data_IF_789764181764
#
_entry.id   IF_789764181764
#
_cell.length_a   1.000
_cell.length_b   1.000
_cell.length_c   1.000
_cell.angle_alpha   90.00
_cell.angle_beta   90.00
_cell.angle_gamma   90.00
#
_symmetry.space_group_name_H-M   'P 1'
#
loop_
_entity.id
_entity.type
_entity.pdbx_description
1 polymer ?
#
# COMPACT_ATOMS: atom_id res chain seq x y z
N UNK A 1 -10.86 -62.80 38.22
CA UNK A 1 -10.49 -62.83 36.94
C UNK A 1 -11.06 -60.98 36.32
N UNK A 2 -12.00 -60.79 36.90
CA UNK A 2 -12.31 -59.91 36.90
C UNK A 2 -11.94 -58.37 37.27
N UNK A 3 -10.82 -58.35 37.96
CA UNK A 3 -10.19 -57.55 38.38
C UNK A 3 -8.85 -56.62 37.78
N UNK A 4 -8.42 -57.93 37.13
CA UNK A 4 -7.11 -57.92 36.50
C UNK A 4 -7.93 -57.22 34.62
N UNK A 5 -8.62 -57.39 34.38
CA UNK A 5 -9.05 -56.79 33.04
C UNK A 5 -9.73 -55.62 33.01
N UNK A 6 -10.14 -54.74 34.00
CA UNK A 6 -10.64 -53.50 34.27
C UNK A 6 -9.26 -53.02 34.11
N UNK A 7 -8.20 -53.20 35.18
CA UNK A 7 -6.66 -52.16 35.24
C UNK A 7 -6.27 -52.28 33.79
N UNK A 8 -6.17 -53.60 33.22
CA UNK A 8 -5.33 -53.47 32.02
C UNK A 8 -6.19 -52.97 30.95
N UNK A 9 -7.87 -52.45 30.92
CA UNK A 9 -8.18 -51.60 30.07
C UNK A 9 -8.05 -49.97 30.36
N UNK A 10 -8.06 -49.68 31.84
CA UNK A 10 -7.64 -48.57 32.03
C UNK A 10 -6.50 -48.30 31.74
N UNK A 11 -5.28 -48.82 32.00
CA UNK A 11 -4.23 -48.05 31.35
C UNK A 11 -3.82 -48.43 29.91
N UNK A 12 -4.46 -49.44 29.01
CA UNK A 12 -4.54 -49.31 27.30
C UNK A 12 -5.08 -47.70 26.95
N UNK A 13 -6.34 -47.73 27.65
CA UNK A 13 -6.76 -46.37 27.39
C UNK A 13 -6.12 -45.30 28.20
N UNK A 14 -5.63 -44.58 28.96
CA UNK A 14 -4.62 -43.92 29.26
C UNK A 14 -3.70 -43.88 28.51
N UNK A 15 -2.56 -45.08 27.98
CA UNK A 15 -1.46 -44.79 26.79
C UNK A 15 -2.18 -43.77 25.11
N UNK A 16 -3.34 -44.90 24.96
CA UNK A 16 -3.99 -44.06 23.78
C UNK A 16 -4.31 -42.52 23.83
N UNK A 17 -5.11 -41.81 25.36
CA UNK A 17 -5.01 -40.49 25.39
C UNK A 17 -3.31 -40.02 25.28
N UNK A 18 -3.02 -40.64 26.09
CA UNK A 18 -1.14 -39.81 26.09
C UNK A 18 -0.78 -39.76 25.33
N UNK A 19 -0.77 -40.68 23.89
CA UNK A 19 -0.42 -41.19 22.09
C UNK A 19 -1.05 -39.61 21.68
N UNK A 20 -2.68 -39.50 21.82
CA UNK A 20 -3.00 -38.45 21.36
C UNK A 20 -2.60 -37.25 21.42
N UNK A 21 -2.75 -36.72 23.08
CA UNK A 21 -2.36 -35.58 23.19
C UNK A 21 -0.42 -35.36 22.92
N UNK A 22 0.21 -36.34 22.86
CA UNK A 22 1.46 -36.11 22.28
C UNK A 22 1.32 -35.65 21.02
N UNK A 23 0.93 -36.61 19.98
CA UNK A 23 0.10 -36.05 18.52
C UNK A 23 0.04 -34.58 18.37
N UNK A 24 -1.05 -34.33 19.13
CA UNK A 24 -1.88 -33.01 19.22
C UNK A 24 -0.61 -31.94 19.39
N UNK A 25 -0.11 -31.69 20.42
CA UNK A 25 1.15 -31.30 20.26
C UNK A 25 2.23 -31.05 19.39
N UNK A 26 2.36 -32.16 18.60
CA UNK A 26 3.32 -32.11 17.94
C UNK A 26 2.80 -31.65 16.58
N UNK A 27 1.53 -31.51 15.94
CA UNK A 27 0.60 -30.73 15.41
C UNK A 27 0.80 -29.36 15.51
N UNK A 28 0.62 -28.80 17.10
CA UNK A 28 0.68 -27.79 17.32
C UNK A 28 1.85 -27.00 16.96
N UNK A 29 2.70 -27.71 17.48
CA UNK A 29 4.55 -26.80 17.39
C UNK A 29 4.48 -27.05 15.64
N UNK A 30 4.45 -27.80 14.87
CA UNK A 30 4.42 -27.49 13.29
C UNK A 30 3.04 -26.48 12.66
N UNK A 31 2.14 -26.57 12.96
CA UNK A 31 1.53 -25.39 12.95
C UNK A 31 2.42 -24.11 13.07
N UNK A 32 2.47 -24.02 14.82
CA UNK A 32 3.62 -22.81 15.11
C UNK A 32 4.23 -22.25 14.17
N UNK A 33 4.79 -23.29 13.70
CA UNK A 33 6.58 -23.04 12.87
C UNK A 33 6.06 -22.78 11.41
N UNK A 34 5.06 -23.30 11.01
CA UNK A 34 4.14 -22.77 10.10
C UNK A 34 3.94 -21.19 9.74
N UNK A 35 3.28 -21.11 10.92
CA UNK A 35 2.73 -19.51 10.92
C UNK A 35 3.83 -18.76 11.52
N UNK A 36 5.19 -18.62 11.72
CA UNK A 36 6.10 -17.96 11.61
C UNK A 36 6.84 -17.77 10.29
N UNK A 37 6.95 -18.95 9.75
CA UNK A 37 7.27 -19.31 8.18
C UNK A 37 6.61 -18.18 7.48
N UNK A 38 5.44 -18.28 7.53
CA UNK A 38 4.32 -17.14 7.06
C UNK A 38 4.63 -15.54 7.11
N UNK A 39 4.94 -15.52 8.40
CA UNK A 39 5.33 -14.10 8.69
C UNK A 39 6.29 -13.67 8.00
N UNK A 40 7.72 -14.80 8.43
CA UNK A 40 8.91 -14.29 8.16
C UNK A 40 9.17 -13.79 6.76
N UNK A 41 8.47 -14.48 5.88
CA UNK A 41 8.49 -14.80 3.98
C UNK A 41 7.39 -13.63 3.64
N UNK A 42 6.74 -13.04 4.34
CA UNK A 42 5.62 -12.27 3.96
C UNK A 42 5.78 -10.79 2.82
N UNK A 43 7.18 -10.48 3.26
CA UNK A 43 8.07 -9.61 2.88
C UNK A 43 8.17 -9.78 0.81
N UNK A 44 8.04 -11.34 0.63
CA UNK A 44 8.74 -11.63 -0.57
C UNK A 44 7.25 -11.64 -1.35
N UNK A 45 6.12 -10.92 -0.65
CA UNK A 45 4.88 -10.81 -1.57
C UNK A 45 4.65 -9.58 -2.09
N UNK A 46 5.64 -8.52 -1.41
CA UNK A 46 5.35 -7.30 -1.41
C UNK A 46 6.48 -7.02 -2.44
N UNK A 47 7.38 -7.21 -2.64
CA UNK A 47 8.23 -7.37 -3.69
C UNK A 47 7.98 -8.28 -4.76
N UNK A 48 7.49 -9.10 -4.85
CA UNK A 48 6.64 -9.91 -5.86
C UNK A 48 5.85 -8.88 -6.69
N UNK A 49 4.91 -8.11 -6.05
CA UNK A 49 4.27 -7.18 -6.32
C UNK A 49 4.64 -5.87 -6.78
N UNK A 50 5.48 -5.69 -5.89
CA UNK A 50 7.13 -4.13 -6.37
C UNK A 50 7.10 -4.05 -8.18
N UNK A 51 7.82 -5.42 -8.21
CA UNK A 51 8.52 -5.62 -9.26
C UNK A 51 7.39 -6.30 -10.34
N UNK A 52 6.10 -6.77 -10.37
CA UNK A 52 5.23 -6.84 -11.60
C UNK A 52 4.56 -5.21 -12.19
N UNK A 53 4.53 -4.14 -10.99
CA UNK A 53 4.83 -2.92 -11.05
C UNK A 53 5.60 -2.11 -11.92
N UNK A 54 7.20 -2.79 -11.19
CA UNK A 54 8.08 -1.68 -12.26
C UNK A 54 8.39 -2.43 -13.53
N UNK A 55 8.01 -3.90 -13.87
CA UNK A 55 7.84 -4.45 -14.99
C UNK A 55 6.82 -3.60 -15.83
N UNK A 56 6.26 -3.15 -15.22
CA UNK A 56 4.55 -2.72 -16.35
C UNK A 56 3.99 -3.67 -16.57
N UNK A 57 3.92 -5.11 -16.20
CA UNK A 57 2.70 -5.99 -16.22
C UNK A 57 1.34 -6.05 -16.00
N UNK A 58 0.87 -5.23 -15.19
CA UNK A 58 -0.58 -4.85 -15.27
C UNK A 58 -0.65 -3.83 -16.42
N UNK A 59 0.20 -3.38 -17.10
CA UNK A 59 -0.59 -2.17 -18.18
C UNK A 59 0.16 -3.03 -19.80
N UNK A 60 1.14 -3.59 -19.56
CA UNK A 60 1.07 -4.85 -20.53
C UNK A 60 -0.38 -5.94 -20.65
N UNK A 61 -0.80 -6.11 -19.84
CA UNK A 61 -1.81 -7.07 -20.14
C UNK A 61 -2.95 -6.84 -20.50
N UNK A 62 -3.24 -5.33 -20.21
CA UNK A 62 -4.17 -4.57 -20.55
C UNK A 62 -4.57 -3.93 -21.96
N UNK A 63 -2.84 -3.28 -22.30
CA UNK A 63 -2.83 -3.00 -23.83
C UNK A 63 -2.90 -4.12 -24.34
N UNK A 64 -2.80 -5.60 -24.39
CA UNK A 64 -2.97 -6.79 -25.39
C UNK A 64 -5.01 -7.12 -24.86
N UNK A 65 -5.57 -6.55 -24.19
CA UNK A 65 -7.14 -6.35 -23.91
C UNK A 65 -7.32 -8.23 -24.21
N UNK A 66 -6.44 -8.93 -23.74
CA UNK A 66 -6.91 -9.96 -23.71
C UNK A 66 -5.72 -11.08 -22.69
N UNK A 67 -6.09 -11.84 -22.21
CA UNK A 67 -4.89 -13.13 -21.54
C UNK A 67 -3.46 -13.60 -21.97
N UNK A 68 -2.41 -12.83 -21.87
CA UNK A 68 -1.90 -13.16 -22.43
C UNK A 68 -0.77 -14.26 -22.12
N UNK A 69 0.69 -15.14 -22.78
CA UNK A 69 1.74 -15.81 -22.14
C UNK A 69 2.62 -15.20 -21.84
N UNK A 70 3.42 -16.25 -21.18
CA UNK A 70 4.90 -15.58 -20.59
C UNK A 70 5.81 -15.21 -21.39
N UNK A 71 6.00 -15.59 -22.54
CA UNK A 71 6.23 -15.44 -24.27
C UNK A 71 5.86 -13.91 -24.59
N UNK A 72 4.74 -13.21 -24.72
CA UNK A 72 4.42 -12.56 -24.71
C UNK A 72 4.35 -11.25 -24.53
N UNK A 73 4.56 -11.86 -22.77
CA UNK A 73 4.53 -10.39 -21.53
C UNK A 73 5.79 -10.45 -21.52
N UNK A 74 7.01 -11.50 -21.83
CA UNK A 74 8.29 -11.23 -21.77
C UNK A 74 9.14 -10.11 -23.12
N UNK A 75 8.17 -10.30 -23.99
CA UNK A 75 8.47 -9.41 -25.25
C UNK A 75 8.29 -8.28 -25.32
N UNK A 76 7.18 -7.85 -24.39
CA UNK A 76 6.28 -6.72 -24.18
C UNK A 76 7.11 -5.89 -23.26
N UNK A 77 7.85 -6.23 -21.83
CA UNK A 77 9.18 -5.78 -21.22
C UNK A 77 9.97 -5.09 -21.38
N UNK A 78 10.32 -5.38 -23.09
CA UNK A 78 11.25 -5.00 -23.78
C UNK A 78 13.24 -4.93 -23.20
N UNK A 79 13.39 -5.96 -22.49
CA UNK A 79 14.14 -6.14 -21.90
C UNK A 79 15.23 -7.80 -23.19
N UNK A 80 16.46 -7.09 -23.09
CA UNK A 80 17.03 -7.89 -24.43
C UNK A 80 17.12 -9.24 -23.89
N UNK A 81 17.25 -9.79 -22.61
CA UNK A 81 17.37 -11.00 -22.10
C UNK A 81 16.63 -11.24 -21.14
N UNK A 82 14.83 -11.20 -21.40
CA UNK A 82 14.12 -11.16 -19.90
C UNK A 82 14.35 -13.00 -19.56
N UNK A 83 14.37 -13.37 -18.01
CA UNK A 83 14.34 -14.43 -17.58
C UNK A 83 13.31 -14.58 -17.09
N UNK A 84 12.81 -15.60 -18.06
CA UNK A 84 11.07 -16.09 -17.98
C UNK A 84 10.82 -16.83 -17.55
N UNK A 85 11.58 -17.86 -16.79
CA UNK A 85 11.59 -18.87 -15.39
C UNK A 85 11.12 -17.95 -14.25
N UNK A 86 12.09 -16.73 -13.85
CA UNK A 86 12.02 -15.82 -12.74
C UNK A 86 10.66 -15.50 -12.88
N UNK A 87 10.26 -14.79 -14.13
CA UNK A 87 8.39 -14.10 -14.63
C UNK A 87 7.85 -14.99 -13.99
N UNK A 88 8.14 -16.75 -14.48
CA UNK A 88 6.85 -17.46 -14.03
C UNK A 88 6.75 -17.11 -12.67
N UNK A 89 7.82 -17.82 -12.08
CA UNK A 89 7.71 -17.88 -10.40
C UNK A 89 6.71 -16.62 -9.67
N UNK A 90 7.24 -15.42 -10.45
CA UNK A 90 6.89 -13.96 -9.79
C UNK A 90 5.43 -14.20 -9.86
N UNK A 91 4.38 -14.21 -11.31
CA UNK A 91 3.28 -14.69 -11.74
C UNK A 91 2.37 -15.55 -11.34
N UNK A 92 3.73 -16.56 -10.91
CA UNK A 92 2.78 -18.32 -10.30
C UNK A 92 2.30 -17.46 -8.70
N UNK A 93 2.98 -16.66 -7.88
CA UNK A 93 2.95 -16.38 -6.36
C UNK A 93 1.50 -15.22 -6.99
N UNK A 94 1.89 -14.48 -7.48
CA UNK A 94 0.79 -13.42 -7.74
C UNK A 94 -0.50 -13.67 -8.28
N UNK A 95 -0.58 -14.85 -8.99
CA UNK A 95 -1.60 -15.47 -9.29
C UNK A 95 -2.28 -16.66 -8.01
N UNK A 96 -1.30 -17.18 -7.24
CA UNK A 96 -1.93 -17.42 -6.12
C UNK A 96 -2.36 -16.68 -5.04
N UNK A 97 -1.69 -15.63 -4.90
CA UNK A 97 -2.11 -14.53 -4.38
C UNK A 97 -3.38 -13.63 -4.33
N UNK A 98 -3.71 -14.21 -5.61
CA UNK A 98 -5.28 -13.21 -6.38
C UNK A 98 -5.22 -12.00 -7.00
N UNK A 99 -3.70 -11.82 -7.68
CA UNK A 99 -3.70 -10.85 -8.22
C UNK A 99 -4.11 -10.82 -9.86
N UNK A 100 -3.27 -12.07 -9.78
CA UNK A 100 -3.45 -12.05 -11.35
C UNK A 100 -4.54 -13.46 -11.28
N UNK A 101 -5.06 -13.86 -12.73
CA UNK A 101 -5.46 -14.72 -13.09
C UNK A 101 -4.44 -15.66 -14.09
N UNK A 102 -4.69 -16.95 -13.85
CA UNK A 102 -4.11 -18.13 -14.76
C UNK A 102 -4.97 -18.78 -15.36
N UNK A 103 -5.29 -19.27 -17.35
CA UNK A 103 -5.95 -20.04 -17.09
C UNK A 103 -5.31 -21.20 -18.09
N UNK A 104 -5.65 -22.60 -18.52
CA UNK A 104 -5.21 -23.01 -19.80
C UNK A 104 -5.99 -22.63 -20.65
N UNK A 105 -6.23 -22.57 -21.79
CA UNK A 105 -7.13 -22.21 -23.01
C UNK A 105 -7.05 -23.89 -23.32
N UNK A 106 -8.56 -24.63 -23.60
CA UNK A 106 -8.81 -25.83 -23.13
C UNK A 106 -8.25 -26.46 -24.81
N UNK A 107 -7.98 -25.70 -25.79
CA UNK A 107 -7.27 -26.74 -26.66
C UNK A 107 -6.07 -26.82 -26.20
N UNK A 108 -5.91 -28.60 -26.54
CA UNK A 108 -4.87 -28.75 -26.32
C UNK A 108 -3.89 -28.33 -27.01
N UNK A 109 -2.40 -28.11 -26.41
CA UNK A 109 -1.51 -27.51 -26.28
C UNK A 109 -0.99 -25.93 -26.76
N UNK A 110 -2.02 -25.43 -26.10
CA UNK A 110 -2.21 -24.36 -25.61
C UNK A 110 -1.40 -24.14 -24.03
N UNK A 111 -0.38 -22.66 -24.55
CA UNK A 111 0.41 -22.15 -23.05
C UNK A 111 -0.36 -21.43 -21.82
N UNK A 112 -0.39 -21.41 -20.69
CA UNK A 112 -0.88 -20.97 -19.94
C UNK A 112 -0.69 -19.49 -20.51
N UNK A 113 -2.22 -18.83 -20.11
CA UNK A 113 -1.93 -17.44 -20.17
C UNK A 113 -2.51 -16.62 -18.90
N UNK A 114 -2.33 -15.22 -18.66
CA UNK A 114 -2.39 -14.69 -17.24
C UNK A 114 -3.38 -13.12 -17.79
N UNK A 115 -4.14 -13.39 -17.31
CA UNK A 115 -5.47 -12.07 -16.85
C UNK A 115 -4.92 -11.24 -15.81
N UNK A 116 -5.78 -9.89 -16.11
CA UNK A 116 -6.27 -9.03 -14.63
C UNK A 116 -7.35 -9.65 -14.29
N UNK A 117 -7.23 -9.19 -12.51
CA UNK A 117 -8.03 -9.26 -11.81
C UNK A 117 -8.67 -7.87 -11.60
N UNK A 118 -9.93 -7.43 -10.48
CA UNK A 118 -10.37 -6.58 -10.06
C UNK A 118 -8.98 -5.82 -9.56
N UNK A 119 -8.12 -6.55 -8.21
CA UNK A 119 -6.93 -6.01 -7.50
C UNK A 119 -6.25 -5.61 -8.59
N UNK A 120 -5.58 -6.29 -9.24
CA UNK A 120 -4.37 -5.71 -10.47
C UNK A 120 -4.82 -4.66 -11.44
N UNK A 121 -6.25 -4.47 -11.55
CA UNK A 121 -6.83 -3.27 -12.27
C UNK A 121 -6.13 -1.81 -11.27
N UNK A 122 -6.30 -1.94 -10.56
CA UNK A 122 -5.45 -0.69 -8.83
C UNK A 122 -3.76 -0.63 -9.63
N UNK A 123 -3.30 -1.47 -10.30
CA UNK A 123 -2.02 -1.14 -10.39
C UNK A 123 -1.24 -0.66 -11.88
N UNK A 124 -2.59 -0.05 -12.67
CA UNK A 124 -2.94 0.40 -13.90
C UNK A 124 -2.10 1.63 -13.89
N UNK A 125 -1.08 2.25 -14.44
CA UNK A 125 -0.62 3.26 -14.61
C UNK A 125 -1.19 4.01 -15.85
N UNK A 126 -1.37 4.20 -17.21
CA UNK A 126 -1.71 4.92 -17.89
C UNK A 126 -3.11 5.07 -17.96
N UNK A 127 -4.09 4.35 -16.90
CA UNK A 127 -5.64 4.51 -16.56
C UNK A 127 -6.12 6.13 -16.43
N UNK A 128 -7.23 6.41 -17.05
CA UNK A 128 -7.85 7.24 -16.51
C UNK A 128 -8.45 7.23 -14.95
N UNK A 129 -8.30 6.02 -14.22
CA UNK A 129 -8.81 6.07 -13.07
C UNK A 129 -7.54 6.05 -11.96
N UNK A 130 -7.85 5.65 -10.76
CA UNK A 130 -7.00 6.23 -9.85
C UNK A 130 -6.06 4.64 -9.31
N UNK A 131 -4.78 5.18 -8.85
CA UNK A 131 -4.27 3.76 -9.36
C UNK A 131 -3.35 3.61 -8.46
N UNK A 132 -3.07 2.27 -7.97
CA UNK A 132 -1.74 2.43 -6.31
C UNK A 132 -0.79 2.02 -6.30
N UNK A 133 -0.20 1.90 -8.14
CA UNK A 133 1.07 1.66 -8.45
C UNK A 133 2.28 2.75 -8.35
N UNK A 134 1.88 3.99 -7.86
CA UNK A 134 2.67 4.72 -7.62
C UNK A 134 3.07 4.61 -5.73
N UNK A 135 2.53 4.07 -5.19
CA UNK A 135 2.09 3.48 -3.52
C UNK A 135 3.03 2.94 -3.01
N UNK A 136 2.44 1.14 -3.70
CA UNK A 136 3.41 0.14 -4.34
C UNK A 136 4.73 0.31 -4.31
N UNK A 137 5.31 1.45 -5.43
CA UNK A 137 6.76 1.57 -5.27
C UNK A 137 7.05 2.34 -4.01
N UNK A 138 6.53 3.18 -3.76
CA UNK A 138 7.36 4.03 -2.80
C UNK A 138 7.11 3.39 -1.04
N UNK A 139 6.24 2.54 -1.07
CA UNK A 139 6.16 1.85 0.12
C UNK A 139 7.33 0.94 0.00
N UNK A 140 7.30 0.32 -1.02
CA UNK A 140 8.72 -0.80 -1.45
C UNK A 140 10.11 -0.45 -1.17
N UNK A 141 10.55 1.07 -1.24
CA UNK A 141 11.58 1.71 -2.27
C UNK A 141 12.45 1.80 -0.79
N UNK A 142 13.91 1.37 -1.15
CA UNK A 142 14.64 1.30 0.27
C UNK A 142 14.93 2.33 1.31
N UNK A 143 14.65 3.66 1.17
CA UNK A 143 14.74 4.53 2.00
C UNK A 143 13.59 4.79 2.88
N UNK A 144 12.41 4.02 2.05
CA UNK A 144 11.29 4.00 3.02
C UNK A 144 11.46 2.75 4.06
N UNK A 145 12.06 1.48 3.08
CA UNK A 145 12.01 0.09 3.77
C UNK A 145 13.48 0.01 4.71
N UNK A 146 14.11 1.13 4.90
CA UNK A 146 15.17 0.95 5.60
C UNK A 146 14.82 1.53 7.62
N UNK A 147 13.80 2.18 7.49
CA UNK A 147 13.19 2.59 8.85
C UNK A 147 12.66 1.32 9.43
N UNK A 148 12.35 0.21 8.59
CA UNK A 148 11.88 -1.07 9.67
C UNK A 148 12.69 -2.14 9.89
N UNK A 149 13.83 -1.72 9.99
CA UNK A 149 15.36 -2.23 10.27
C UNK A 149 15.80 -1.83 11.71
N UNK A 150 14.97 -0.65 12.26
CA UNK A 150 15.11 0.30 13.50
C UNK A 150 13.98 0.03 14.45
N UNK A 151 13.06 -0.80 14.12
CA UNK A 151 11.85 -0.61 15.37
C UNK A 151 12.55 -1.43 16.60
N UNK A 152 13.29 -2.34 16.41
CA UNK A 152 13.62 -2.85 17.77
C UNK A 152 14.39 -1.47 18.59
N UNK A 153 15.42 -0.77 17.69
CA UNK A 153 16.16 0.37 18.67
C UNK A 153 15.06 1.68 18.80
N UNK A 154 13.49 1.61 18.17
CA UNK A 154 12.97 2.54 18.85
C UNK A 154 12.02 2.24 19.71
N UNK A 155 11.69 0.59 20.30
CA UNK A 155 11.33 0.08 21.56
C UNK A 155 12.35 0.37 22.61
N UNK A 156 13.82 0.08 22.51
CA UNK A 156 14.69 0.10 23.21
C UNK A 156 15.43 1.66 23.73
N UNK A 157 15.21 2.52 23.16
CA UNK A 157 15.68 3.84 23.19
C UNK A 157 14.37 4.83 23.04
N UNK A 158 13.77 4.92 22.13
CA UNK A 158 12.79 5.46 22.07
C UNK A 158 13.14 6.33 20.53
N UNK A 159 12.21 7.55 20.43
CA UNK A 159 12.76 8.22 18.77
C UNK A 159 12.05 7.47 17.79
N UNK A 160 11.78 8.02 16.46
CA UNK A 160 11.67 7.86 15.37
C UNK A 160 12.66 7.07 14.50
N UNK A 161 11.87 5.86 13.94
CA UNK A 161 12.30 4.86 12.91
C UNK A 161 13.21 5.40 11.86
N UNK A 162 12.90 6.38 11.10
CA UNK A 162 13.39 7.60 10.00
C UNK A 162 14.30 8.12 10.63
N UNK A 163 14.56 8.57 11.61
CA UNK A 163 15.27 9.80 12.06
C UNK A 163 17.21 8.52 12.04
N UNK A 164 16.40 7.37 12.92
CA UNK A 164 17.33 6.73 13.28
C UNK A 164 17.90 5.75 11.91
N UNK A 165 17.33 5.66 10.97
CA UNK A 165 18.07 5.21 9.48
C UNK A 165 18.96 5.80 8.72
N UNK A 166 18.09 7.08 8.93
CA UNK A 166 18.78 8.31 8.14
C UNK A 166 19.44 9.22 8.96
N UNK A 167 19.19 9.48 9.89
CA UNK A 167 20.21 10.93 10.84
C UNK A 167 19.67 11.90 10.94
N UNK A 168 18.20 12.38 9.82
CA UNK A 168 17.25 13.08 9.91
C UNK A 168 16.04 12.86 10.21
N UNK A 169 14.94 14.07 10.17
CA UNK A 169 13.49 13.45 9.74
C UNK A 169 13.27 13.67 8.34
N UNK A 170 12.28 12.67 8.56
CA UNK A 170 11.44 12.92 6.65
C UNK A 170 11.10 13.62 5.98
N UNK A 171 10.87 14.89 6.49
CA UNK A 171 10.08 16.19 5.84
C UNK A 171 11.46 16.52 5.32
N UNK A 172 13.22 17.10 6.46
CA UNK A 172 14.20 17.29 5.89
C UNK A 172 14.58 16.47 5.18
N UNK A 173 14.55 15.18 5.20
CA UNK A 173 15.18 14.03 4.13
C UNK A 173 15.08 14.76 2.54
N UNK A 174 13.33 14.46 2.79
CA UNK A 174 12.23 15.20 1.80
C UNK A 174 12.82 16.51 1.21
N UNK A 175 13.00 17.57 1.56
CA UNK A 175 13.82 18.59 1.58
C UNK A 175 14.95 18.94 0.86
N UNK A 176 15.45 18.23 0.96
CA UNK A 176 17.09 17.78 0.52
C UNK A 176 16.79 16.82 -0.45
N UNK A 177 16.24 15.86 -0.58
CA UNK A 177 16.37 15.00 -1.82
C UNK A 177 15.01 14.94 -3.10
N UNK A 178 15.19 15.52 -3.92
CA UNK A 178 14.23 15.79 -4.80
C UNK A 178 13.59 14.49 -5.23
N UNK A 179 13.95 13.68 -5.70
CA UNK A 179 13.83 12.76 -5.67
C UNK A 179 13.07 11.54 -5.18
N UNK A 180 13.47 11.75 -4.06
CA UNK A 180 12.44 11.04 -2.89
C UNK A 180 11.40 11.79 -2.50
N UNK A 181 11.42 12.94 -2.46
CA UNK A 181 10.26 13.94 -2.38
C UNK A 181 9.31 13.64 -3.25
N UNK A 182 9.77 13.31 -4.48
CA UNK A 182 8.35 13.13 -5.95
C UNK A 182 8.11 11.61 -5.61
N UNK A 183 8.67 11.13 -5.45
CA UNK A 183 8.49 9.45 -5.26
C UNK A 183 7.70 9.14 -3.61
N UNK A 184 7.96 9.92 -3.15
CA UNK A 184 6.76 10.28 -1.40
C UNK A 184 5.59 11.04 -2.07
N UNK A 185 5.34 12.22 -2.64
CA UNK A 185 4.06 12.89 -2.86
C UNK A 185 3.55 12.01 -3.90
N UNK A 186 4.02 11.36 -4.79
CA UNK A 186 3.37 10.84 -5.99
C UNK A 186 2.48 9.62 -5.14
N UNK A 187 3.73 8.86 -4.57
CA UNK A 187 3.01 7.80 -3.38
C UNK A 187 1.56 7.84 -2.88
N UNK A 188 1.83 8.93 -2.15
CA UNK A 188 0.58 10.26 -1.35
C UNK A 188 -0.43 10.35 -2.20
N UNK A 189 -0.09 10.59 -3.54
CA UNK A 189 -1.10 11.39 -3.70
C UNK A 189 -2.20 10.53 -4.95
N UNK A 190 -1.38 9.34 -4.89
CA UNK A 190 -2.07 8.23 -5.79
C UNK A 190 -3.49 7.48 -4.73
N UNK A 191 -2.91 7.13 -3.07
CA UNK A 191 -4.44 6.92 -2.21
C UNK A 191 -5.16 7.84 -2.20
N UNK A 192 -4.86 9.49 -2.36
CA UNK A 192 -5.52 10.58 -2.24
C UNK A 192 -6.88 10.48 -3.35
N UNK A 193 -6.80 10.59 -4.47
CA UNK A 193 -7.60 10.07 -5.71
C UNK A 193 -8.72 8.84 -4.99
N UNK A 194 -8.56 8.24 -4.87
CA UNK A 194 -9.58 7.03 -4.26
C UNK A 194 -10.30 7.53 -3.29
N UNK A 195 -9.68 7.94 -2.38
CA UNK A 195 -10.11 8.14 -0.64
C UNK A 195 -11.12 9.56 -0.67
N UNK A 196 -10.90 10.24 -1.94
CA UNK A 196 -11.73 11.24 -2.03
C UNK A 196 -12.85 11.19 -2.45
N UNK A 197 -12.75 10.15 -3.72
CA UNK A 197 -13.84 9.75 -4.50
C UNK A 197 -15.40 8.86 -3.83
N UNK A 198 -14.52 8.51 -2.80
CA UNK A 198 -15.53 7.92 -1.19
C UNK A 198 -16.09 9.21 -0.79
N UNK A 199 -15.06 10.23 0.14
CA UNK A 199 -15.57 11.32 1.02
C UNK A 199 -16.32 12.17 -0.12
N UNK A 200 -16.03 12.66 -1.08
CA UNK A 200 -17.24 13.46 -2.09
C UNK A 200 -18.66 12.57 -2.36
N UNK A 201 -18.77 11.55 -2.11
CA UNK A 201 -20.01 10.74 -2.23
C UNK A 201 -20.36 10.38 -0.97
N UNK A 202 -19.75 10.65 0.09
CA UNK A 202 -20.14 10.13 1.85
C UNK A 202 -20.82 11.38 1.91
N UNK A 203 -19.67 12.26 2.05
CA UNK A 203 -19.94 13.83 3.13
C UNK A 203 -20.22 14.47 1.83
N UNK A 204 -21.38 14.69 0.68
CA UNK A 204 -21.42 15.45 0.02
C UNK A 204 -22.04 16.99 0.33
N UNK A 205 -23.16 16.14 1.57
CA UNK A 205 -24.38 16.97 1.97
C UNK A 205 -24.00 17.89 3.64
N UNK A 206 -22.32 17.40 3.64
CA UNK A 206 -21.99 18.25 4.63
C UNK A 206 -20.81 19.44 3.65
N UNK A 207 -20.79 19.01 2.48
CA UNK A 207 -20.10 20.14 1.83
C UNK A 207 -21.05 20.81 1.22
N UNK A 208 -22.22 20.41 0.66
CA UNK A 208 -23.52 21.09 0.34
C UNK A 208 -23.93 22.18 1.45
N UNK A 209 -24.21 21.88 2.61
CA UNK A 209 -24.73 22.93 3.24
C UNK A 209 -23.78 23.95 4.21
N UNK A 210 -22.77 24.26 3.85
CA UNK A 210 -21.36 24.77 4.05
C UNK A 210 -22.01 26.51 3.04
N UNK A 211 -22.00 27.44 3.46
CA UNK A 211 -22.42 28.89 3.03
C UNK A 211 -21.59 28.98 1.82
N UNK A 212 -22.42 29.97 0.87
CA UNK A 212 -21.50 30.47 -0.44
C UNK A 212 -20.00 31.02 0.11
N UNK A 213 -19.08 31.15 -0.04
CA UNK A 213 -17.59 31.77 0.13
C UNK A 213 -17.18 31.21 1.67
N UNK A 214 -17.47 30.15 1.66
CA UNK A 214 -16.64 29.37 2.48
C UNK A 214 -15.31 28.80 2.29
N UNK A 215 -14.87 28.76 3.59
CA UNK A 215 -13.16 28.46 3.49
C UNK A 215 -12.69 26.71 3.45
N UNK A 216 -12.42 26.10 3.04
CA UNK A 216 -11.63 25.03 2.99
C UNK A 216 -10.85 25.18 3.14
N UNK A 217 -9.59 24.75 4.33
CA UNK A 217 -8.43 24.54 4.11
C UNK A 217 -7.77 22.68 4.39
N UNK A 218 -7.40 22.77 3.38
CA UNK A 218 -6.41 21.32 3.37
C UNK A 218 -5.00 21.00 4.18
N UNK A 219 -4.81 20.61 5.14
CA UNK A 219 -4.20 20.83 5.90
C UNK A 219 -3.06 19.65 5.84
N UNK A 220 -1.68 20.05 5.58
CA UNK A 220 -0.86 19.09 4.51
C UNK A 220 -1.87 18.53 3.25
N UNK A 221 -1.96 19.35 2.31
CA UNK A 221 -2.52 19.10 0.90
C UNK A 221 -1.69 18.75 0.34
N UNK A 222 -0.54 18.79 0.54
CA UNK A 222 0.55 17.91 -0.78
C UNK A 222 0.85 18.86 -2.14
N UNK A 223 0.18 18.32 -3.21
CA UNK A 223 0.07 19.18 -4.15
C UNK A 223 -1.22 19.39 -4.32
N UNK A 224 -2.14 19.93 -3.70
CA UNK A 224 -3.37 20.49 -3.16
C UNK A 224 -4.86 19.45 -4.11
N UNK A 225 -4.53 18.10 -4.62
CA UNK A 225 -5.33 17.61 -5.32
C UNK A 225 -6.46 17.15 -4.49
N UNK A 226 -6.89 17.11 -3.67
CA UNK A 226 -7.44 16.67 -2.68
C UNK A 226 -8.87 17.77 -2.54
N UNK A 227 -8.34 19.26 -1.93
CA UNK A 227 -9.02 20.43 -2.13
C UNK A 227 -9.53 20.52 -3.58
N UNK A 228 -8.77 20.78 -4.94
CA UNK A 228 -9.21 21.03 -5.98
C UNK A 228 -10.59 20.15 -6.79
N UNK A 229 -10.55 18.89 -6.00
CA UNK A 229 -11.80 17.97 -6.53
C UNK A 229 -12.88 18.86 -5.39
N UNK A 230 -12.38 19.46 -4.35
CA UNK A 230 -13.79 19.84 -3.35
C UNK A 230 -14.07 20.73 -4.20
N UNK A 231 -13.73 21.74 -4.29
CA UNK A 231 -13.74 23.23 -5.01
C UNK A 231 -14.30 23.18 -6.03
N UNK A 232 -13.80 21.91 -7.25
CA UNK A 232 -14.44 21.48 -8.34
C UNK A 232 -16.04 20.78 -8.23
N UNK A 233 -16.40 20.19 -7.40
CA UNK A 233 -17.21 19.47 -7.03
C UNK A 233 -18.29 20.35 -6.61
N UNK A 234 -17.83 21.54 -5.46
CA UNK A 234 -19.08 22.61 -4.79
C UNK A 234 -17.97 23.85 -5.16
N UNK A 235 -18.59 24.50 -5.99
CA UNK A 235 -17.95 25.38 -6.38
C UNK A 235 -18.06 26.71 -5.67
N UNK A 236 -19.16 26.78 -4.91
CA UNK A 236 -19.41 27.85 -3.79
C UNK A 236 -18.56 27.54 -2.99
N UNK A 237 -17.55 26.94 -2.37
CA UNK A 237 -16.32 26.79 -1.75
C UNK A 237 -15.07 27.20 -2.17
N UNK A 238 -14.75 28.34 -1.11
CA UNK A 238 -13.10 28.33 -1.40
C UNK A 238 -12.19 27.74 -1.38
N UNK A 239 -11.18 26.95 -1.92
CA UNK A 239 -9.96 26.16 -1.45
C UNK A 239 -8.80 26.98 -0.90
N UNK A 240 -7.95 26.23 0.08
CA UNK A 240 -6.52 26.38 0.33
C UNK A 240 -6.11 25.48 0.61
N UNK A 241 -5.33 25.08 -0.36
CA UNK A 241 -3.63 24.06 0.37
C UNK A 241 -2.66 24.51 0.83
N UNK A 242 -2.78 23.91 2.17
CA UNK A 242 -1.72 24.50 3.30
C UNK A 242 -0.49 23.47 3.20
N UNK A 243 0.96 23.61 3.12
CA UNK A 243 1.55 22.20 3.20
C UNK A 243 2.64 23.43 3.83
N UNK A 244 4.13 22.70 3.48
CA UNK A 244 5.43 23.16 3.94
C UNK A 244 5.43 23.66 2.73
N UNK A 245 6.01 25.03 2.84
CA UNK A 245 6.83 25.88 1.90
C UNK A 245 7.62 25.51 0.36
N UNK A 246 8.37 24.25 0.83
CA UNK A 246 9.28 24.03 -0.27
C UNK A 246 8.13 22.50 -1.00
N UNK A 247 7.03 22.16 -0.43
CA UNK A 247 6.37 21.29 -0.96
C UNK A 247 5.14 22.06 -2.06
N UNK A 248 4.50 23.47 -1.67
CA UNK A 248 3.83 23.94 -2.11
C UNK A 248 4.54 25.09 -3.22
N UNK A 249 5.52 25.13 -3.24
CA UNK A 249 6.19 25.73 -4.96
C UNK A 249 6.48 24.47 -5.88
N UNK A 250 6.06 23.48 -5.35
CA UNK A 250 6.15 22.44 -6.53
C UNK A 250 4.61 22.27 -7.00
N UNK A 251 3.61 22.57 -6.10
CA UNK A 251 2.53 22.51 -6.30
C UNK A 251 1.41 22.88 -7.45
N UNK A 252 1.09 22.42 -8.26
CA UNK A 252 -0.08 22.80 -9.81
C UNK A 252 -1.33 24.23 -8.93
N UNK A 253 -1.67 25.00 -10.14
CA UNK A 253 -2.44 25.98 -9.44
C UNK A 253 -3.89 25.53 -9.93
N UNK A 254 -4.57 25.49 -9.40
CA UNK A 254 -6.10 24.89 -9.49
C UNK A 254 -7.07 26.34 -9.85
N UNK A 255 -8.35 26.42 -10.57
CA UNK A 255 -8.88 27.56 -10.06
C UNK A 255 -9.58 27.02 -8.98
N UNK A 256 -10.11 28.04 -8.17
CA UNK A 256 -10.53 28.24 -6.92
C UNK A 256 -9.52 27.63 -5.74
N UNK A 257 -8.49 27.47 -5.81
CA UNK A 257 -7.80 27.11 -4.63
C UNK A 257 -6.18 28.12 -5.03
N UNK A 258 -6.46 28.46 -3.78
CA UNK A 258 -4.76 29.20 -2.86
C UNK A 258 -3.70 28.12 -2.51
N UNK A 259 -2.24 28.78 -2.77
CA UNK A 259 -1.72 27.76 -2.39
C UNK A 259 -0.86 28.44 -1.27
N UNK A 260 -0.92 27.59 -0.10
CA UNK A 260 -0.09 28.60 0.72
C UNK A 260 0.75 27.79 1.91
N UNK A 261 1.95 28.27 1.79
CA UNK A 261 3.32 27.20 2.69
C UNK A 261 3.07 27.96 3.97
N UNK A 262 3.71 27.12 5.00
CA UNK A 262 3.56 27.54 6.04
C UNK A 262 3.73 26.14 7.01
N UNK A 263 3.78 26.26 8.00
CA UNK A 263 4.36 25.35 9.63
C UNK A 263 2.76 25.33 10.45
N UNK A 264 1.79 24.02 10.01
CA UNK A 264 0.41 23.35 10.88
C UNK A 264 0.84 23.87 12.35
N UNK A 265 1.80 23.45 12.57
CA UNK A 265 1.96 23.63 14.17
C UNK A 265 2.72 24.75 14.54
N UNK A 266 2.98 25.96 13.96
CA UNK A 266 2.94 27.15 14.17
C UNK A 266 1.89 27.73 14.18
N UNK A 267 0.80 27.82 13.05
CA UNK A 267 -0.33 28.50 12.60
C UNK A 267 -1.15 27.66 11.60
N UNK A 268 -2.02 27.73 11.42
CA UNK A 268 -2.93 27.43 9.97
C UNK A 268 -3.87 28.35 9.61
N UNK A 269 -4.17 28.69 8.35
CA UNK A 269 -5.03 29.96 7.58
C UNK A 269 -6.05 29.70 8.58
N UNK A 270 -6.81 30.86 8.38
CA UNK A 270 -8.43 31.05 8.57
C UNK A 270 -9.19 30.47 8.05
N UNK A 271 -10.29 29.33 8.46
CA UNK A 271 -10.91 28.38 7.57
C UNK A 271 -12.45 28.05 8.21
N UNK A 272 -13.33 28.02 7.61
CA UNK A 272 -14.58 27.35 8.46
C UNK A 272 -14.41 26.30 8.08
N UNK A 273 -14.05 25.58 7.47
CA UNK A 273 -13.49 23.93 7.57
C UNK A 273 -12.12 23.74 7.37
N UNK A 274 -11.88 22.17 8.05
CA UNK A 274 -10.53 21.74 8.04
C UNK A 274 -10.89 20.47 7.46
N UNK A 275 -9.45 20.47 6.37
CA UNK A 275 -9.48 18.88 5.89
C UNK A 275 -8.57 18.59 6.14
N UNK A 276 -8.24 17.49 6.80
CA UNK A 276 -7.10 16.94 7.24
C UNK A 276 -6.59 15.09 6.94
N UNK A 277 -6.50 14.81 5.92
CA UNK A 277 -6.46 13.34 5.65
C UNK A 277 -4.77 12.79 5.84
N UNK A 278 -4.77 11.81 6.16
CA UNK A 278 -3.63 10.98 6.53
C UNK A 278 -2.61 11.55 8.03
N UNK A 279 -2.61 12.80 8.06
CA UNK A 279 -1.65 13.60 9.34
C UNK A 279 -1.74 13.01 10.61
N UNK A 280 -3.47 12.55 11.23
CA UNK A 280 -3.05 12.14 12.53
C UNK A 280 -2.76 10.45 12.89
N UNK A 281 -2.48 9.92 11.36
CA UNK A 281 -1.52 9.06 11.72
C UNK A 281 -0.45 8.42 11.61
N UNK A 282 0.17 9.74 11.39
CA UNK A 282 1.80 9.77 11.13
C UNK A 282 2.45 9.96 12.69
N UNK A 283 1.96 10.34 13.67
CA UNK A 283 2.18 10.56 15.09
C UNK A 283 2.91 12.18 14.80
N UNK A 284 1.16 12.70 14.92
CA UNK A 284 1.75 14.35 15.11
C UNK A 284 2.48 14.91 16.21
N UNK A 285 4.01 14.75 16.40
CA UNK A 285 4.79 15.17 17.49
C UNK A 285 6.03 16.15 16.86
N UNK A 286 5.88 17.63 17.14
CA UNK A 286 7.00 18.20 17.27
C UNK A 286 7.66 17.46 17.87
N UNK A 287 8.91 16.88 18.39
CA UNK A 287 9.82 16.99 19.15
C UNK A 287 10.18 18.10 20.05
N UNK A 288 9.66 18.02 20.91
CA UNK A 288 9.65 19.58 21.95
C UNK A 288 11.52 19.93 22.19
#
# INVERSE_FOLDING_TARGET
MYFTSILSQAASMEEEILSQAASMEEEETLQGQADIWKIMFRFVESMALKCAVELRIPDIIHTHGHPITLSEMATSIGSPSPNIDCLARVMRLLVRKRIFTSSQPTTDGKEVVYGLTNSSRWLLRDSSEPSLAAMVLAEDHPILMAPWHYLSKCVEEGGEAFTKAHGCHIWDFAAGNPEFNHLFNDGLASTSKVVLKAVLSAYREGFAAMGSGSVVVDVGGGTGMAVAEIVKTHPHLQGVNFDLPHVIDTAPQYPGVSQVGGDMFESIPKADALFIKWYCMIGMTKAA
#
